data_IF_439208099545
#
_entry.id   IF_439208099545
#
_cell.length_a   1.000
_cell.length_b   1.000
_cell.length_c   1.000
_cell.angle_alpha   90.00
_cell.angle_beta   90.00
_cell.angle_gamma   90.00
#
_symmetry.space_group_name_H-M   'P 1'
#
loop_
_entity.id
_entity.type
_entity.pdbx_description
1 polymer ?
#
# COMPACT_ATOMS: atom_id res chain seq x y z
N UNK A 1 -6.52 2.45 12.14
CA UNK A 1 -7.04 3.89 11.58
C UNK A 1 -6.14 4.45 10.65
N UNK A 2 -4.72 4.15 10.84
CA UNK A 2 -3.64 5.04 9.80
C UNK A 2 -4.13 4.73 8.37
N UNK A 3 -3.46 3.47 8.21
CA UNK A 3 -3.32 2.99 6.92
C UNK A 3 -4.66 3.00 6.41
N UNK A 4 -5.71 3.63 6.79
CA UNK A 4 -7.11 3.94 5.88
C UNK A 4 -7.43 5.34 6.05
N UNK A 5 -6.63 5.91 6.92
CA UNK A 5 -6.81 7.72 5.81
C UNK A 5 -5.61 7.65 4.98
N UNK A 6 -4.67 6.99 5.18
CA UNK A 6 -3.73 7.22 4.18
C UNK A 6 -3.92 6.65 2.70
N UNK A 7 -4.80 5.46 2.96
CA UNK A 7 -5.48 5.10 1.56
C UNK A 7 -6.34 5.75 0.89
N UNK A 8 -7.25 6.63 1.78
CA UNK A 8 -8.30 7.73 1.13
C UNK A 8 -7.71 8.98 0.58
N UNK A 9 -6.51 9.94 1.59
CA UNK A 9 -6.06 11.09 0.63
C UNK A 9 -5.07 9.94 -0.36
N UNK A 10 -4.88 9.20 -0.71
CA UNK A 10 -3.93 8.81 -2.05
C UNK A 10 -4.53 8.32 -2.94
N UNK A 11 -5.82 7.64 -2.94
CA UNK A 11 -7.11 7.58 -3.69
C UNK A 11 -7.98 9.08 -3.86
N UNK A 12 -8.09 9.52 -3.70
CA UNK A 12 -8.40 10.99 -3.97
C UNK A 12 -7.59 12.23 -4.69
N UNK A 13 -6.42 11.35 -4.92
CA UNK A 13 -5.36 12.28 -5.66
C UNK A 13 -5.25 11.52 -7.07
N UNK A 14 -5.09 10.10 -6.32
CA UNK A 14 -5.01 9.38 -7.64
C UNK A 14 -6.38 9.25 -8.42
N UNK A 15 -7.65 9.27 -8.36
CA UNK A 15 -8.36 9.50 -9.09
C UNK A 15 -8.72 10.61 -9.42
N UNK A 16 -7.87 12.18 -9.51
CA UNK A 16 -7.93 13.02 -9.99
C UNK A 16 -6.85 12.76 -11.33
N UNK A 17 -5.73 12.05 -10.62
CA UNK A 17 -4.44 11.73 -11.89
C UNK A 17 -5.60 11.11 -12.94
N UNK A 18 -6.71 10.15 -12.97
CA UNK A 18 -7.36 9.23 -13.95
C UNK A 18 -8.35 10.26 -14.67
N UNK A 19 -8.78 11.20 -13.64
CA UNK A 19 -9.34 12.79 -14.40
C UNK A 19 -8.67 13.62 -15.33
N UNK A 20 -7.11 13.84 -14.85
CA UNK A 20 -6.59 15.28 -16.02
C UNK A 20 -5.79 14.43 -16.81
N UNK A 21 -5.27 13.20 -16.69
CA UNK A 21 -4.93 12.26 -17.86
C UNK A 21 -5.41 11.57 -18.88
N UNK A 22 -6.07 11.24 -19.47
CA UNK A 22 -7.32 10.38 -20.27
C UNK A 22 -6.28 9.34 -20.63
N UNK A 23 -5.75 8.39 -20.15
CA UNK A 23 -5.16 7.56 -21.16
C UNK A 23 -4.31 6.38 -19.87
N UNK A 24 -3.26 5.32 -20.76
CA UNK A 24 -2.82 4.75 -19.89
C UNK A 24 -2.22 5.30 -18.57
N UNK A 25 -1.00 6.21 -18.64
CA UNK A 25 -0.65 6.94 -17.97
C UNK A 25 -1.75 7.20 -16.51
N UNK A 26 -2.38 7.66 -16.66
CA UNK A 26 -3.18 7.83 -15.69
C UNK A 26 -4.26 6.66 -14.55
N UNK A 27 -4.13 5.33 -15.46
CA UNK A 27 -3.92 4.04 -15.02
C UNK A 27 -2.87 3.75 -14.31
N UNK A 28 -1.69 3.92 -15.07
CA UNK A 28 -0.73 3.17 -14.09
C UNK A 28 -0.53 4.10 -12.78
N UNK A 29 -0.50 5.57 -12.79
CA UNK A 29 -0.43 5.97 -11.51
C UNK A 29 -1.07 6.09 -10.17
N UNK A 30 -2.22 5.25 -10.67
CA UNK A 30 -3.30 4.79 -9.76
C UNK A 30 -3.13 3.94 -9.48
N UNK A 31 -2.37 2.86 -9.95
CA UNK A 31 -2.01 1.50 -9.49
C UNK A 31 -0.89 1.78 -8.53
N UNK A 32 0.56 2.06 -9.27
CA UNK A 32 1.49 2.60 -8.71
C UNK A 32 1.02 3.50 -7.07
N UNK A 33 -0.03 4.13 -6.86
CA UNK A 33 -0.28 4.81 -5.73
C UNK A 33 -0.82 3.71 -4.97
N UNK A 34 -1.71 3.08 -5.42
CA UNK A 34 -2.85 1.69 -4.36
C UNK A 34 -1.61 0.78 -4.30
N UNK A 35 -0.30 0.56 -4.92
CA UNK A 35 0.56 -0.46 -5.04
C UNK A 35 1.70 0.07 -3.57
N UNK A 36 1.54 1.59 -3.92
CA UNK A 36 2.69 1.88 -2.28
C UNK A 36 2.27 2.17 -0.86
N UNK A 37 0.77 2.04 -1.43
CA UNK A 37 0.13 2.08 0.29
C UNK A 37 -0.14 0.82 0.60
N UNK A 38 -0.22 -0.25 0.12
CA UNK A 38 -0.32 -1.67 -0.09
C UNK A 38 1.29 -2.49 0.54
N UNK A 39 1.75 -1.78 0.28
CA UNK A 39 3.43 -1.87 0.84
C UNK A 39 4.15 -1.28 2.49
N UNK A 40 3.07 0.00 2.25
CA UNK A 40 3.38 0.67 3.46
C UNK A 40 2.66 -0.21 4.91
N UNK A 41 1.39 -0.55 4.15
CA UNK A 41 0.42 -1.13 5.14
C UNK A 41 0.93 -1.72 5.02
N UNK A 42 1.67 -3.24 4.94
CA UNK A 42 1.98 -4.46 5.46
C UNK A 42 3.46 -4.31 6.39
N UNK A 43 3.98 -3.02 5.79
CA UNK A 43 5.13 -3.15 7.12
C UNK A 43 4.75 -2.12 8.41
N UNK A 44 3.34 -1.77 7.95
CA UNK A 44 2.83 -0.98 9.18
C UNK A 44 2.29 -2.36 10.30
N UNK A 45 1.80 -2.95 9.51
CA UNK A 45 1.28 -4.21 10.15
C UNK A 45 2.17 -4.99 10.45
N UNK A 46 3.18 -5.03 10.01
CA UNK A 46 4.48 -6.31 10.46
C UNK A 46 5.20 -5.74 11.66
N UNK A 47 5.38 -4.44 11.93
CA UNK A 47 6.01 -3.37 13.21
C UNK A 47 4.89 -3.59 14.36
N UNK A 48 3.58 -3.79 13.80
CA UNK A 48 2.46 -3.85 15.16
C UNK A 48 2.31 -5.48 15.23
N UNK A 49 2.62 -6.37 14.81
CA UNK A 49 2.47 -7.75 15.38
C UNK A 49 3.90 -7.86 15.73
N UNK A 50 5.09 -7.61 15.20
CA UNK A 50 6.29 -6.96 16.18
C UNK A 50 6.07 -7.19 17.63
N UNK A 51 5.13 -6.08 18.02
CA UNK A 51 5.25 -4.92 19.50
C UNK A 51 4.45 -5.81 19.82
N UNK A 52 3.15 -6.68 19.52
CA UNK A 52 2.38 -7.41 20.05
C UNK A 52 2.79 -8.54 20.74
N UNK A 53 3.89 -8.68 19.58
CA UNK A 53 4.51 -10.60 20.22
C UNK A 53 5.54 -10.81 19.05
N UNK A 54 6.73 -10.81 19.92
CA UNK A 54 7.75 -11.07 19.21
C UNK A 54 7.83 -12.68 19.53
N UNK A 55 7.18 -13.85 18.09
CA UNK A 55 8.35 -14.32 17.46
C UNK A 55 8.03 -13.64 15.43
N UNK A 56 9.51 -14.51 14.99
CA UNK A 56 9.17 -14.43 13.37
C UNK A 56 8.37 -15.62 12.98
N UNK A 57 7.38 -16.04 13.41
CA UNK A 57 6.78 -17.48 13.59
C UNK A 57 5.72 -17.53 12.06
N UNK A 58 6.19 -18.02 10.92
CA UNK A 58 5.64 -18.63 9.76
C UNK A 58 5.21 -17.59 8.53
N UNK A 59 5.98 -17.10 8.15
CA UNK A 59 6.14 -17.21 6.87
C UNK A 59 7.69 -17.26 5.94
N UNK A 60 8.23 -18.58 5.71
CA UNK A 60 9.70 -19.21 5.39
C UNK A 60 9.17 -19.93 4.83
N UNK A 61 9.72 -19.81 3.09
CA UNK A 61 10.70 -19.52 2.26
C UNK A 61 10.33 -19.45 0.49
N UNK A 62 11.29 -19.57 -0.34
CA UNK A 62 11.45 -19.14 -1.52
C UNK A 62 12.01 -18.07 -2.28
N UNK A 63 13.30 -17.54 -2.21
CA UNK A 63 13.82 -16.96 -3.02
C UNK A 63 14.74 -18.08 -3.71
N UNK A 64 14.51 -19.40 -4.73
CA UNK A 64 15.47 -19.97 -5.70
C UNK A 64 15.60 -19.43 -7.07
#
# INVERSE_FOLDING_TARGET
MVIYALALGAIERGTTYLGQYPGIGGKLLFLACTGSVFMAGAKMLDCVRHEKGSPQDKAMPAET
#
